data_IF_626822201480
#
_entry.id   IF_626822201480
#
_cell.length_a   1.000
_cell.length_b   1.000
_cell.length_c   1.000
_cell.angle_alpha   90.00
_cell.angle_beta   90.00
_cell.angle_gamma   90.00
#
_symmetry.space_group_name_H-M   'P 1'
#
loop_
_entity.id
_entity.type
_entity.pdbx_description
1 polymer ?
#
# COMPACT_ATOMS: atom_id res chain seq x y z
N UNK A 1 18.73 -46.89 56.60
CA UNK A 1 16.96 -47.11 56.89
C UNK A 1 17.34 -45.59 56.82
N UNK A 2 16.14 -44.93 55.43
CA UNK A 2 14.94 -45.32 55.24
C UNK A 2 14.74 -43.95 54.16
N UNK A 3 14.25 -44.09 52.61
CA UNK A 3 13.77 -43.92 51.90
C UNK A 3 13.26 -41.69 51.53
N UNK A 4 13.33 -41.48 50.43
CA UNK A 4 13.25 -41.60 49.03
C UNK A 4 11.99 -40.73 48.73
N UNK A 5 12.49 -39.78 47.93
CA UNK A 5 11.59 -39.23 46.71
C UNK A 5 10.11 -38.44 47.30
N UNK A 6 9.39 -37.52 46.48
CA UNK A 6 9.27 -36.71 45.16
C UNK A 6 8.47 -35.90 44.80
N UNK A 7 8.12 -34.88 44.80
CA UNK A 7 7.24 -34.09 44.79
C UNK A 7 7.50 -33.24 43.68
N UNK A 8 7.11 -33.73 41.97
CA UNK A 8 6.90 -33.17 41.45
C UNK A 8 5.43 -33.73 40.60
N UNK A 9 4.57 -32.17 40.77
CA UNK A 9 3.30 -32.14 40.80
C UNK A 9 3.01 -32.10 39.20
N UNK A 10 2.82 -33.58 38.91
CA UNK A 10 1.71 -33.75 37.41
C UNK A 10 0.63 -32.38 37.42
N UNK A 11 1.00 -31.80 36.05
CA UNK A 11 -0.19 -31.15 35.50
C UNK A 11 -0.57 -31.85 33.77
N UNK A 12 -0.62 -32.65 33.76
CA UNK A 12 -1.59 -32.98 32.19
C UNK A 12 -2.98 -32.74 32.33
N UNK A 13 -3.32 -32.18 31.13
CA UNK A 13 -4.76 -32.81 30.70
C UNK A 13 -5.72 -32.03 30.36
N UNK A 14 -6.41 -31.59 29.54
CA UNK A 14 -8.02 -31.67 29.41
C UNK A 14 -8.84 -30.63 30.13
N UNK A 15 -8.70 -29.42 29.00
CA UNK A 15 -10.33 -28.97 28.93
C UNK A 15 -9.85 -27.88 27.26
N UNK A 16 -10.41 -28.17 26.15
CA UNK A 16 -11.36 -27.92 25.68
C UNK A 16 -12.02 -26.95 25.97
N UNK A 17 -12.17 -25.98 25.38
CA UNK A 17 -13.43 -25.01 24.83
C UNK A 17 -12.98 -23.96 24.25
N UNK A 18 -13.62 -24.29 22.85
CA UNK A 18 -13.63 -23.17 21.56
C UNK A 18 -13.90 -21.93 22.28
N UNK A 19 -13.00 -20.49 21.52
CA UNK A 19 -13.64 -19.44 21.29
C UNK A 19 -13.13 -19.02 19.69
N UNK A 20 -13.50 -18.69 18.64
CA UNK A 20 -13.65 -18.71 17.69
C UNK A 20 -12.08 -18.50 16.75
N UNK A 21 -11.76 -19.11 15.53
CA UNK A 21 -11.45 -18.72 14.58
C UNK A 21 -12.03 -17.81 13.88
N UNK A 22 -12.04 -16.38 14.21
CA UNK A 22 -12.62 -15.31 12.78
C UNK A 22 -11.83 -15.76 12.07
N UNK A 23 -11.92 -16.53 10.62
CA UNK A 23 -11.49 -16.33 9.34
C UNK A 23 -11.92 -15.29 8.95
N UNK A 24 -11.53 -14.05 8.86
CA UNK A 24 -11.83 -12.84 7.85
C UNK A 24 -11.41 -13.28 6.37
N UNK A 25 -12.91 -13.93 5.77
CA UNK A 25 -12.62 -14.19 4.50
C UNK A 25 -12.91 -12.76 3.30
N UNK A 26 -11.38 -11.91 3.72
CA UNK A 26 -11.50 -10.60 2.81
C UNK A 26 -12.51 -11.13 1.11
N UNK A 27 -13.13 -10.90 1.45
CA UNK A 27 -13.80 -11.53 -0.62
C UNK A 27 -13.19 -10.43 -1.22
N UNK A 28 -12.32 -11.13 -1.84
CA UNK A 28 -11.85 -10.65 -3.53
C UNK A 28 -12.35 -10.62 -4.23
N UNK A 29 -13.59 -9.30 -4.31
CA UNK A 29 -14.30 -8.64 -5.27
C UNK A 29 -13.03 -8.46 -6.51
N UNK A 30 -13.28 -9.44 -7.49
CA UNK A 30 -13.60 -9.67 -9.04
C UNK A 30 -13.52 -8.22 -9.65
N UNK A 31 -12.82 -7.27 -9.29
CA UNK A 31 -12.74 -6.25 -10.36
C UNK A 31 -12.52 -6.61 -11.60
N UNK A 32 -13.75 -6.53 -12.42
CA UNK A 32 -13.96 -6.64 -14.03
C UNK A 32 -12.64 -5.95 -14.45
N UNK A 33 -12.01 -6.08 -15.48
CA UNK A 33 -10.61 -5.26 -15.73
C UNK A 33 -11.14 -4.32 -16.53
N UNK A 34 -12.10 -3.71 -16.06
CA UNK A 34 -12.01 -1.89 -16.96
C UNK A 34 -10.34 -1.63 -16.34
N UNK A 35 -10.23 -0.86 -17.73
CA UNK A 35 -8.51 -1.20 -17.79
C UNK A 35 -8.06 -0.23 -16.82
N UNK A 36 -8.25 -0.32 -15.47
CA UNK A 36 -7.72 0.90 -14.38
C UNK A 36 -6.60 1.50 -14.59
N UNK A 37 -7.23 3.27 -15.24
CA UNK A 37 -6.08 4.38 -15.36
C UNK A 37 -5.77 4.62 -13.99
N UNK A 38 -4.39 3.71 -14.32
CA UNK A 38 -3.60 4.06 -12.84
C UNK A 38 -3.02 5.66 -12.70
N UNK A 39 -2.78 6.10 -11.55
CA UNK A 39 -2.14 7.76 -11.17
C UNK A 39 -0.94 7.09 -11.17
N UNK A 40 -0.14 7.64 -11.70
CA UNK A 40 1.54 8.11 -11.91
C UNK A 40 2.41 8.66 -11.33
N UNK A 41 2.92 8.66 -9.79
CA UNK A 41 3.53 9.57 -9.72
C UNK A 41 4.78 9.50 -9.62
N UNK A 42 4.93 10.98 -10.20
CA UNK A 42 6.67 11.55 -10.40
C UNK A 42 7.43 11.77 -9.42
N UNK A 43 8.94 11.62 -9.75
CA UNK A 43 9.96 12.18 -8.64
C UNK A 43 9.64 13.64 -7.88
N UNK A 44 8.93 14.55 -9.54
CA UNK A 44 8.69 16.25 -9.04
C UNK A 44 7.80 16.13 -8.49
N UNK A 45 7.25 14.95 -7.72
CA UNK A 45 6.11 15.31 -7.32
C UNK A 45 4.30 16.05 -8.43
N UNK A 46 4.62 15.92 -9.71
CA UNK A 46 3.60 15.48 -10.76
C UNK A 46 3.08 14.14 -10.70
N UNK A 47 1.51 14.16 -10.83
CA UNK A 47 1.02 12.37 -11.20
C UNK A 47 0.57 12.99 -13.12
N UNK A 48 0.67 11.36 -13.10
CA UNK A 48 0.13 11.62 -14.89
C UNK A 48 -0.97 10.31 -14.79
N UNK A 49 -2.30 10.11 -15.33
CA UNK A 49 -2.97 9.55 -15.95
C UNK A 49 -2.52 8.22 -16.49
N UNK A 50 -2.53 7.47 -16.47
CA UNK A 50 -2.47 6.25 -17.23
C UNK A 50 -1.18 5.00 -16.72
N UNK A 51 -1.71 3.92 -17.86
CA UNK A 51 -1.23 2.24 -17.46
C UNK A 51 0.47 2.78 -17.64
N UNK A 52 1.19 2.32 -16.28
CA UNK A 52 2.80 2.38 -16.22
C UNK A 52 3.18 0.96 -16.67
N UNK A 53 3.73 1.03 -17.21
CA UNK A 53 4.53 -0.55 -17.78
C UNK A 53 6.03 -0.25 -17.92
N UNK A 54 6.63 -1.43 -16.95
CA UNK A 54 8.03 -0.96 -16.92
C UNK A 54 8.73 -1.55 -17.99
N UNK A 55 9.62 -1.30 -19.02
CA UNK A 55 10.10 -2.03 -19.55
C UNK A 55 11.72 -1.74 -19.75
N UNK A 56 12.62 -2.70 -19.71
CA UNK A 56 14.04 -2.66 -18.81
C UNK A 56 14.56 -1.71 -17.99
N UNK A 57 15.30 -0.27 -18.38
CA UNK A 57 15.35 0.93 -17.92
C UNK A 57 14.52 2.03 -17.76
N UNK A 58 13.16 2.05 -18.58
CA UNK A 58 12.16 3.14 -18.78
C UNK A 58 10.59 2.43 -18.49
N UNK A 59 10.30 3.52 -18.17
CA UNK A 59 8.68 3.16 -17.95
C UNK A 59 7.83 3.84 -19.32
N UNK A 60 7.45 3.19 -19.79
CA UNK A 60 6.38 3.34 -20.39
C UNK A 60 4.61 3.87 -19.88
N UNK A 61 4.31 5.06 -20.19
CA UNK A 61 3.00 5.57 -19.41
C UNK A 61 2.05 5.53 -20.32
N UNK A 62 1.37 5.03 -20.62
CA UNK A 62 -0.11 4.81 -21.20
C UNK A 62 -1.27 5.64 -21.27
N UNK A 63 -1.58 6.59 -21.73
CA UNK A 63 -2.64 7.28 -21.23
C UNK A 63 -4.07 7.10 -22.22
N UNK A 64 -3.98 6.28 -23.05
CA UNK A 64 -5.17 6.15 -23.81
C UNK A 64 -5.74 6.87 -25.03
N UNK A 65 -4.80 7.83 -24.80
CA UNK A 65 -5.33 8.99 -26.06
C UNK A 65 -4.41 8.73 -27.38
N UNK A 66 -3.74 7.53 -27.27
CA UNK A 66 -2.82 7.06 -28.31
C UNK A 66 -1.64 7.52 -28.02
N UNK A 67 -1.15 8.73 -26.78
CA UNK A 67 -0.32 8.86 -26.58
C UNK A 67 0.57 7.89 -25.44
N UNK A 68 1.82 7.32 -25.69
CA UNK A 68 2.69 7.38 -24.57
C UNK A 68 3.65 7.81 -24.29
N UNK A 69 3.81 8.63 -23.03
CA UNK A 69 4.80 8.75 -22.23
C UNK A 69 6.35 7.85 -22.21
N UNK A 70 7.04 7.66 -22.33
CA UNK A 70 8.45 7.42 -22.30
C UNK A 70 9.49 8.32 -21.04
N UNK A 71 9.68 7.53 -19.85
CA UNK A 71 10.66 7.81 -18.79
C UNK A 71 11.59 7.12 -18.31
N UNK A 72 12.56 7.41 -18.00
CA UNK A 72 13.38 6.65 -17.23
C UNK A 72 12.26 6.17 -15.70
N UNK A 73 12.87 4.86 -15.17
CA UNK A 73 12.40 4.44 -14.37
C UNK A 73 12.81 4.39 -13.04
N UNK A 74 13.40 5.53 -12.70
CA UNK A 74 14.23 6.43 -11.71
C UNK A 74 13.62 7.94 -11.75
N UNK A 75 12.44 8.21 -12.17
CA UNK A 75 11.60 9.50 -12.58
C UNK A 75 10.25 9.30 -12.34
N UNK A 76 9.76 7.62 -12.01
CA UNK A 76 8.86 7.35 -11.26
C UNK A 76 8.69 6.75 -10.24
N UNK A 77 8.52 7.08 -9.06
CA UNK A 77 7.93 7.23 -7.40
C UNK A 77 7.24 5.45 -7.26
N UNK A 78 6.36 6.35 -7.99
CA UNK A 78 4.97 5.09 -7.60
C UNK A 78 4.16 4.95 -8.16
N UNK A 79 2.73 3.73 -8.73
CA UNK A 79 1.65 4.17 -9.39
C UNK A 79 0.52 3.50 -8.51
N UNK A 80 -0.59 3.89 -8.36
CA UNK A 80 -1.45 3.51 -7.51
C UNK A 80 -3.12 3.81 -8.58
N UNK A 81 -3.59 3.06 -8.22
CA UNK A 81 -5.18 2.81 -8.86
C UNK A 81 -6.29 4.23 -8.58
N UNK A 82 -5.57 4.53 -7.53
CA UNK A 82 -6.65 5.91 -6.96
C UNK A 82 -5.59 7.11 -6.71
N UNK A 83 -5.23 8.25 -7.00
CA UNK A 83 -5.01 9.45 -6.06
C UNK A 83 -4.50 9.66 -4.93
N UNK A 84 -6.02 8.94 -3.88
CA UNK A 84 -5.72 8.60 -2.82
C UNK A 84 -4.86 7.61 -2.46
N UNK A 85 -4.32 6.91 -2.90
CA UNK A 85 -3.59 5.88 -2.54
C UNK A 85 -2.22 6.23 -3.21
N UNK A 86 -2.19 7.43 -3.87
CA UNK A 86 -0.69 8.13 -3.96
C UNK A 86 -0.72 8.74 -2.82
N UNK A 87 -1.49 9.48 -1.97
CA UNK A 87 -1.77 10.53 -1.43
C UNK A 87 -1.12 9.95 0.10
N UNK A 88 -1.69 8.39 0.32
CA UNK A 88 -1.64 7.50 1.12
C UNK A 88 0.18 7.21 1.38
N UNK A 89 0.83 6.90 0.09
CA UNK A 89 1.88 6.81 -0.22
C UNK A 89 3.24 7.27 0.37
N UNK A 90 2.85 9.14 -0.08
CA UNK A 90 3.07 10.49 0.27
C UNK A 90 3.23 10.60 1.69
N UNK A 91 2.41 10.06 2.44
CA UNK A 91 2.42 10.25 4.04
C UNK A 91 3.24 9.23 4.37
N UNK A 92 3.15 8.22 4.09
CA UNK A 92 3.87 6.47 4.40
C UNK A 92 5.29 7.13 4.61
N UNK A 93 6.14 7.45 3.26
CA UNK A 93 7.40 8.28 3.08
C UNK A 93 7.84 9.22 3.58
N UNK A 94 6.95 9.79 4.15
CA UNK A 94 7.28 10.83 5.41
C UNK A 94 7.70 10.32 6.64
N UNK A 95 9.24 10.42 6.70
CA UNK A 95 10.05 9.76 7.98
C UNK A 95 9.85 10.75 9.74
N UNK A 96 9.60 12.03 9.51
CA UNK A 96 8.79 12.47 10.56
C UNK A 96 8.06 14.05 10.46
N UNK A 97 7.16 13.83 11.40
CA UNK A 97 5.56 14.72 11.33
C UNK A 97 6.39 16.22 11.21
N UNK A 98 6.13 16.78 10.14
CA UNK A 98 6.95 18.69 10.39
C UNK A 98 5.61 19.60 9.70
N UNK A 99 5.92 20.64 10.42
CA UNK A 99 4.92 21.38 9.71
C UNK A 99 4.77 21.69 8.20
N UNK A 100 5.80 21.95 7.76
CA UNK A 100 6.30 22.36 5.89
C UNK A 100 5.84 21.08 5.68
N UNK A 101 5.54 19.67 5.82
CA UNK A 101 5.40 18.60 5.68
C UNK A 101 3.88 18.70 4.91
N UNK A 102 2.95 19.05 6.32
CA UNK A 102 1.43 19.35 6.32
C UNK A 102 1.37 20.49 5.24
N UNK A 103 1.86 21.75 5.38
CA UNK A 103 1.79 22.52 4.39
C UNK A 103 1.75 21.93 2.32
N UNK A 104 2.86 21.04 2.69
CA UNK A 104 3.28 20.92 0.97
C UNK A 104 2.41 19.48 0.83
N UNK A 105 1.76 19.15 1.69
CA UNK A 105 0.83 17.43 0.92
C UNK A 105 -0.93 18.46 1.14
N UNK A 106 -0.93 19.15 2.26
CA UNK A 106 -2.14 20.34 1.78
C UNK A 106 -2.53 21.25 0.18
N UNK A 107 -1.03 21.71 -0.03
CA UNK A 107 -1.07 22.25 -1.44
C UNK A 107 -1.08 21.42 -2.43
N UNK A 108 -0.13 19.85 -2.07
CA UNK A 108 -0.54 18.81 -2.82
C UNK A 108 -2.30 18.65 -3.37
N UNK A 109 -2.73 18.21 -2.48
CA UNK A 109 -4.24 18.15 -2.22
C UNK A 109 -5.21 19.06 -2.89
N UNK A 110 -5.10 20.01 -2.96
CA UNK A 110 -5.35 21.19 -3.20
C UNK A 110 -5.44 21.29 -5.36
N UNK A 111 -4.01 21.12 -5.02
CA UNK A 111 -3.37 21.15 -6.57
C UNK A 111 -4.35 19.94 -7.27
N UNK A 112 -4.32 18.69 -7.34
CA UNK A 112 -4.94 17.55 -7.54
C UNK A 112 -6.18 17.25 -7.03
N UNK A 113 -7.11 18.46 -6.75
CA UNK A 113 -8.67 18.13 -6.45
C UNK A 113 -9.51 17.15 -5.51
N UNK A 114 -7.73 16.63 -4.46
CA UNK A 114 -8.50 15.53 -3.42
C UNK A 114 -9.69 16.31 -2.48
N UNK A 115 -9.50 17.72 -2.20
CA UNK A 115 -10.56 17.98 -1.51
C UNK A 115 -11.11 18.78 -1.50
N UNK A 116 -12.79 19.01 -1.73
CA UNK A 116 -13.55 19.84 -2.71
C UNK A 116 -13.75 20.68 -1.90
#
# INVERSE_FOLDING_TARGET
>A
MMITLLGDSRFRSFLCLSLALVTIQGRSNASDPTVAQDFVLLSNGNVIEGKATVIGSHTIIDRGDGNALKLASHQVVHSAPTLMDLYRYRQQQRQQPHVEGFQNDARWCLRHHLLD
#
